data_IF_465795067202
#
_entry.id   IF_465795067202
#
_cell.length_a   1.000
_cell.length_b   1.000
_cell.length_c   1.000
_cell.angle_alpha   90.00
_cell.angle_beta   90.00
_cell.angle_gamma   90.00
#
_symmetry.space_group_name_H-M   'P 1'
#
loop_
_entity.id
_entity.type
_entity.pdbx_description
1 polymer ?
#
# COMPACT_ATOMS: atom_id res chain seq x y z
N UNK A 1 -13.92 -22.88 1.08
CA UNK A 1 -14.48 -21.32 1.19
C UNK A 1 -14.63 -21.00 2.97
N UNK A 2 -15.65 -21.46 3.62
CA UNK A 2 -15.84 -21.07 5.10
C UNK A 2 -15.18 -21.70 5.93
N UNK A 3 -14.19 -22.44 5.50
CA UNK A 3 -12.91 -22.92 6.79
C UNK A 3 -12.01 -21.71 6.56
N UNK A 4 -11.62 -21.21 5.31
CA UNK A 4 -10.58 -20.00 4.97
C UNK A 4 -10.77 -19.05 5.52
N UNK A 5 -12.33 -18.98 5.21
CA UNK A 5 -12.79 -17.34 6.02
C UNK A 5 -12.94 -17.11 7.42
N UNK A 6 -13.09 -18.39 7.74
CA UNK A 6 -12.78 -18.53 9.88
C UNK A 6 -11.12 -18.70 9.81
N UNK A 7 -10.84 -19.11 9.70
CA UNK A 7 -9.20 -19.09 9.59
C UNK A 7 -8.47 -17.35 9.57
N UNK A 8 -8.80 -17.24 8.20
CA UNK A 8 -8.48 -15.92 7.99
C UNK A 8 -8.55 -14.33 8.89
N UNK A 9 -10.10 -14.75 9.17
CA UNK A 9 -10.66 -13.83 10.14
C UNK A 9 -10.25 -14.08 11.45
N UNK A 10 -9.97 -15.45 12.13
CA UNK A 10 -8.89 -15.85 13.59
C UNK A 10 -7.77 -15.41 13.66
N UNK A 11 -6.39 -15.17 12.25
CA UNK A 11 -5.50 -14.93 12.63
C UNK A 11 -5.47 -13.15 12.09
N UNK A 12 -6.30 -12.71 11.95
CA UNK A 12 -6.85 -10.89 12.02
C UNK A 12 -7.04 -10.73 13.58
N UNK A 13 -7.17 -11.68 14.18
CA UNK A 13 -7.47 -11.69 15.93
C UNK A 13 -6.41 -11.18 16.36
N UNK A 14 -5.04 -12.07 15.81
CA UNK A 14 -4.02 -12.41 16.90
C UNK A 14 -2.62 -11.21 16.93
N UNK A 15 -2.20 -11.06 18.08
CA UNK A 15 -1.70 -9.62 18.00
C UNK A 15 -0.34 -9.82 16.67
N UNK A 16 -0.03 -10.94 15.89
CA UNK A 16 1.05 -10.56 15.40
C UNK A 16 0.22 -10.00 13.99
N UNK A 17 -0.92 -10.42 13.72
CA UNK A 17 -1.03 -9.03 12.67
C UNK A 17 -2.26 -7.90 13.27
N UNK A 18 -1.21 -7.06 13.45
CA UNK A 18 -1.61 -5.33 14.25
C UNK A 18 -2.07 -4.76 13.11
N UNK A 19 -2.23 -4.92 11.91
CA UNK A 19 -2.37 -4.45 10.45
C UNK A 19 -3.38 -5.51 9.60
N UNK A 20 -4.53 -5.31 9.13
CA UNK A 20 -5.27 -6.12 8.38
C UNK A 20 -4.26 -6.84 7.43
N UNK A 21 -4.47 -8.17 7.31
CA UNK A 21 -3.83 -9.54 6.61
C UNK A 21 -3.04 -9.31 5.21
N UNK A 22 -4.33 -8.57 4.62
CA UNK A 22 -3.61 -7.98 2.53
C UNK A 22 -3.06 -6.96 2.86
N UNK A 23 -3.30 -6.33 4.21
CA UNK A 23 -1.94 -4.78 3.83
C UNK A 23 -0.45 -5.14 4.31
N UNK A 24 0.01 -6.45 4.76
CA UNK A 24 0.80 -6.93 4.71
C UNK A 24 1.98 -7.61 3.44
N UNK A 25 0.57 -8.16 2.28
CA UNK A 25 1.04 -8.40 1.42
C UNK A 25 1.55 -7.08 0.19
N UNK A 26 1.30 -5.89 0.79
CA UNK A 26 1.76 -4.50 -0.06
C UNK A 26 2.84 -4.49 0.13
N UNK A 27 3.26 -4.82 1.34
CA UNK A 27 5.28 -4.30 2.26
C UNK A 27 5.77 -4.17 0.92
N UNK A 28 6.22 -5.61 0.40
CA UNK A 28 7.13 -5.73 -0.27
C UNK A 28 7.58 -4.75 -1.38
N UNK A 29 6.10 -4.42 -2.03
CA UNK A 29 6.70 -3.56 -3.36
C UNK A 29 6.98 -2.24 -2.75
N UNK A 30 5.49 -1.95 -1.35
CA UNK A 30 6.40 -0.58 -0.73
C UNK A 30 7.86 0.06 -0.24
N UNK A 31 8.30 -1.23 -0.05
CA UNK A 31 9.72 -1.16 0.30
C UNK A 31 10.47 -0.74 -0.43
N UNK A 32 10.39 -0.80 -1.65
CA UNK A 32 11.41 -0.67 -2.92
C UNK A 32 10.96 0.40 -3.12
N UNK A 33 10.17 0.89 -3.04
CA UNK A 33 9.49 2.36 -3.10
C UNK A 33 10.07 3.49 -2.18
N UNK A 34 10.24 2.55 -0.96
CA UNK A 34 10.96 3.24 0.32
C UNK A 34 12.43 3.52 0.35
N UNK A 35 13.05 2.38 -0.72
CA UNK A 35 14.43 2.47 -0.97
C UNK A 35 14.67 3.55 -1.63
N UNK A 36 14.08 4.21 -2.96
CA UNK A 36 14.28 5.37 -3.27
C UNK A 36 14.40 5.96 -2.60
N UNK A 37 12.92 6.61 -2.01
CA UNK A 37 12.64 7.66 -1.10
C UNK A 37 13.94 7.86 -0.44
N UNK A 38 14.45 7.17 0.15
CA UNK A 38 15.57 7.03 1.28
C UNK A 38 17.01 7.14 0.44
N UNK A 39 17.39 6.55 -0.20
CA UNK A 39 18.32 6.70 -1.30
C UNK A 39 18.02 8.48 -2.06
N UNK A 40 17.19 8.72 -2.79
CA UNK A 40 17.21 10.01 -2.96
C UNK A 40 17.13 11.05 -2.19
N UNK A 41 16.99 11.23 -0.90
CA UNK A 41 17.10 11.86 0.29
C UNK A 41 18.98 11.48 0.34
N UNK A 42 19.42 10.95 0.45
CA UNK A 42 20.97 10.43 0.59
C UNK A 42 21.55 11.34 -0.53
N UNK A 43 21.26 11.07 -1.60
CA UNK A 43 21.96 11.36 -2.95
C UNK A 43 21.84 13.25 -2.87
N UNK A 44 20.64 13.81 -2.44
CA UNK A 44 20.22 15.12 -2.11
C UNK A 44 21.24 15.91 -0.85
N UNK A 45 21.44 15.05 0.03
CA UNK A 45 22.60 15.36 0.91
C UNK A 45 24.28 15.32 0.74
N UNK A 46 24.01 14.20 0.54
CA UNK A 46 25.98 14.09 -0.14
C UNK A 46 26.18 15.09 -1.18
N UNK A 47 27.50 15.80 -0.93
CA UNK A 47 27.87 16.33 -1.99
C UNK A 47 28.73 15.99 -2.56
N UNK A 48 29.36 15.74 -4.26
CA UNK A 48 30.27 15.72 -4.92
C UNK A 48 31.36 15.05 -4.59
N UNK A 49 31.98 15.25 -3.48
CA UNK A 49 33.43 15.06 -2.80
C UNK A 49 33.12 13.99 -1.47
N UNK A 50 31.45 13.16 -1.78
CA UNK A 50 31.25 12.22 -0.57
C UNK A 50 31.84 11.17 -1.20
N UNK A 51 32.43 10.22 -0.20
CA UNK A 51 32.88 8.61 -0.52
C UNK A 51 31.81 8.01 -1.09
N UNK A 52 30.48 7.95 -0.62
CA UNK A 52 29.44 7.41 -0.91
C UNK A 52 28.51 7.82 -1.83
N UNK A 53 28.84 8.72 -2.37
CA UNK A 53 27.94 9.56 -3.74
C UNK A 53 28.03 8.84 -4.68
N UNK A 54 28.90 8.48 -5.10
CA UNK A 54 28.72 7.82 -6.33
C UNK A 54 28.14 6.43 -6.73
N UNK A 55 28.34 5.46 -5.59
CA UNK A 55 27.19 4.64 -4.96
C UNK A 55 25.54 4.65 -4.79
N UNK A 56 25.80 5.39 -4.23
CA UNK A 56 24.31 5.91 -3.53
C UNK A 56 23.82 6.37 -4.87
N UNK A 57 24.41 7.58 -5.75
CA UNK A 57 23.79 7.77 -7.43
C UNK A 57 23.50 6.22 -8.03
N UNK A 58 24.02 5.60 -7.87
CA UNK A 58 24.53 3.79 -8.91
C UNK A 58 23.13 3.27 -8.15
N UNK A 59 22.85 3.17 -6.92
CA UNK A 59 21.85 2.50 -6.49
C UNK A 59 20.51 3.13 -6.03
N UNK A 60 20.25 4.35 -6.41
CA UNK A 60 19.10 5.20 -6.52
C UNK A 60 18.43 5.04 -8.43
N UNK A 61 19.46 4.93 -9.04
CA UNK A 61 19.92 4.69 -10.59
C UNK A 61 18.36 3.44 -10.84
N UNK A 62 19.10 2.24 -10.47
CA UNK A 62 19.10 1.13 -10.06
C UNK A 62 17.10 0.75 -9.64
N UNK A 63 17.62 0.90 -8.54
CA UNK A 63 15.69 0.98 -7.67
C UNK A 63 15.30 2.05 -8.36
N UNK A 64 15.41 3.36 -8.78
CA UNK A 64 14.25 3.78 -9.54
C UNK A 64 13.66 3.00 -10.98
N UNK A 65 14.83 2.62 -11.70
CA UNK A 65 14.24 1.50 -12.66
C UNK A 65 13.48 0.06 -12.28
N UNK A 66 13.65 -0.76 -11.42
CA UNK A 66 13.03 -1.15 -10.66
C UNK A 66 11.49 -0.81 -10.47
N UNK A 67 11.37 0.04 -9.78
CA UNK A 67 10.05 0.58 -9.22
C UNK A 67 9.32 1.41 -9.89
N UNK A 68 9.99 1.82 -11.34
CA UNK A 68 9.19 2.87 -12.59
C UNK A 68 8.04 1.59 -13.15
N UNK A 69 9.05 0.07 -13.37
CA UNK A 69 8.35 -1.34 -13.73
C UNK A 69 7.17 -1.40 -12.63
N UNK A 70 7.48 -1.46 -11.33
CA UNK A 70 6.34 -1.70 -10.53
C UNK A 70 5.46 -1.02 -10.39
N UNK A 71 5.31 0.84 -10.68
CA UNK A 71 4.40 1.48 -10.24
C UNK A 71 2.99 1.65 -10.51
N UNK A 72 2.57 1.00 -11.76
CA UNK A 72 1.20 0.73 -11.93
C UNK A 72 0.83 -0.31 -11.41
N UNK A 73 1.69 -1.42 -11.32
CA UNK A 73 0.75 -2.80 -10.02
C UNK A 73 0.87 -2.33 -8.58
N UNK A 74 1.67 -1.16 -8.13
CA UNK A 74 1.21 -1.10 -6.53
C UNK A 74 -0.01 -0.03 -6.46
N UNK A 75 -0.39 0.84 -7.58
CA UNK A 75 -1.26 1.51 -7.53
C UNK A 75 -2.44 0.69 -7.58
N UNK A 76 -2.91 -0.68 -8.41
CA UNK A 76 -3.62 -1.09 -8.54
C UNK A 76 -4.27 -1.84 -7.52
N UNK A 77 -2.63 -2.24 -6.36
CA UNK A 77 -3.21 -3.52 -5.73
C UNK A 77 -3.28 -2.35 -4.11
N UNK A 78 -2.94 -1.44 -4.17
CA UNK A 78 -3.39 -0.57 -2.94
C UNK A 78 -4.68 -0.51 -3.10
N UNK A 79 -5.06 0.27 -4.27
CA UNK A 79 -7.01 0.37 -4.95
C UNK A 79 -7.60 -1.05 -4.59
N UNK A 80 -7.37 -2.03 -5.27
CA UNK A 80 -8.00 -3.28 -4.38
C UNK A 80 -7.73 -3.80 -3.43
N UNK A 81 -6.39 -3.55 -2.46
CA UNK A 81 -6.44 -3.57 -1.43
C UNK A 81 -7.43 -2.76 -0.24
N UNK A 82 -7.73 -1.48 -0.56
CA UNK A 82 -8.64 -0.68 -0.25
C UNK A 82 -9.96 -0.96 -0.42
N UNK A 83 -10.24 -1.67 -1.37
CA UNK A 83 -11.93 -1.54 -1.72
C UNK A 83 -12.07 -3.08 -1.36
N UNK A 84 -10.63 -4.16 -1.20
CA UNK A 84 -11.34 -5.40 -0.45
C UNK A 84 -11.60 -5.15 1.19
N UNK A 85 -10.24 -4.42 1.95
CA UNK A 85 -10.85 -4.19 3.02
C UNK A 85 -12.19 -3.51 3.41
N UNK A 86 -12.58 -1.95 2.94
CA UNK A 86 -14.10 -1.85 2.91
C UNK A 86 -15.18 -2.37 2.82
N UNK A 87 -14.91 -3.41 1.47
CA UNK A 87 -15.82 -4.61 1.52
C UNK A 87 -16.15 -5.11 2.70
N UNK A 88 -15.69 -5.55 3.48
CA UNK A 88 -15.12 -6.31 4.86
C UNK A 88 -15.86 -5.60 5.59
N UNK A 89 -15.52 -4.47 5.71
CA UNK A 89 -15.75 -3.13 6.90
C UNK A 89 -17.30 -2.61 6.80
N UNK A 90 -17.73 -2.60 5.58
CA UNK A 90 -18.88 -2.34 5.31
C UNK A 90 -20.21 -3.21 5.19
N UNK A 91 -21.26 -3.20 5.99
CA UNK A 91 -22.54 -3.84 6.15
C UNK A 91 -23.24 -3.46 4.68
N UNK A 92 -23.99 -4.97 4.67
CA UNK A 92 -24.85 -4.60 3.29
C UNK A 92 -24.56 -4.19 2.07
N UNK A 93 -23.26 -3.95 1.59
CA UNK A 93 -22.71 -3.29 0.23
C UNK A 93 -21.73 -4.51 -0.24
N UNK A 94 -22.62 -4.96 -1.00
CA UNK A 94 -21.84 -6.08 -2.52
C UNK A 94 -20.99 -5.72 -3.37
N UNK A 95 -19.99 -6.21 -4.12
CA UNK A 95 -19.38 -6.21 -5.39
C UNK A 95 -18.72 -4.65 -4.83
N UNK A 96 -18.17 -4.46 -3.95
CA UNK A 96 -17.61 -3.37 -3.69
C UNK A 96 -16.36 -3.08 -5.00
N UNK A 97 -15.46 -4.55 -4.65
CA UNK A 97 -14.52 -4.55 -5.41
C UNK A 97 -14.99 -4.94 -6.88
N UNK A 98 -14.59 -3.46 -8.17
CA UNK A 98 -15.18 -4.38 -9.16
C UNK A 98 -13.69 -3.53 -9.84
N UNK A 99 -13.77 -4.51 -11.20
CA UNK A 99 -13.03 -3.66 -12.38
C UNK A 99 -13.23 -1.73 -12.83
N UNK A 100 -12.34 -1.31 -12.92
CA UNK A 100 -12.26 0.36 -12.96
C UNK A 100 -12.91 1.27 -11.87
N UNK A 101 -13.33 0.35 -10.61
CA UNK A 101 -13.90 1.07 -9.71
C UNK A 101 -12.70 1.86 -8.95
N UNK A 102 -12.33 2.94 -8.17
CA UNK A 102 -11.24 3.69 -7.55
C UNK A 102 -11.90 3.76 -6.37
N UNK A 103 -11.08 3.78 -5.14
CA UNK A 103 -11.31 4.71 -4.04
C UNK A 103 -10.41 6.01 -3.97
N UNK A 104 -11.16 7.11 -3.76
CA UNK A 104 -10.59 8.22 -4.04
C UNK A 104 -10.74 8.98 -2.50
N UNK A 105 -11.75 8.96 -1.59
CA UNK A 105 -11.68 9.18 0.24
C UNK A 105 -12.48 8.23 0.53
N UNK A 106 -12.33 8.56 2.10
CA UNK A 106 -13.58 8.44 2.90
C UNK A 106 -13.51 9.30 4.38
N UNK A 107 -14.72 9.32 5.14
CA UNK A 107 -14.50 10.11 6.00
C UNK A 107 -16.00 10.20 6.37
N UNK A 108 -16.47 11.17 7.71
CA UNK A 108 -17.73 11.48 8.24
C UNK A 108 -18.13 12.45 7.81
N UNK A 109 -19.29 12.42 7.80
CA UNK A 109 -20.12 13.71 7.64
C UNK A 109 -21.52 13.77 8.02
N UNK A 110 -22.33 15.04 8.45
CA UNK A 110 -23.21 15.46 8.44
C UNK A 110 -24.23 15.34 7.73
N UNK A 111 -25.72 14.24 7.52
CA UNK A 111 -26.37 14.37 6.49
C UNK A 111 -27.47 15.47 7.60
N UNK A 112 -28.14 16.36 6.76
CA UNK A 112 -29.56 17.00 7.08
C UNK A 112 -30.49 16.05 6.97
N UNK A 113 -30.96 15.89 7.74
CA UNK A 113 -32.43 15.45 7.88
C UNK A 113 -33.60 16.13 8.33
N UNK A 114 -34.89 15.66 7.82
CA UNK A 114 -35.95 16.17 8.40
C UNK A 114 -36.36 16.03 10.21
N UNK A 115 -36.99 16.12 10.87
CA UNK A 115 -37.36 16.05 12.51
C UNK A 115 -38.66 14.87 11.69
#
# INVERSE_FOLDING_TARGET
LKKLEMVYKEFELQKVCYLPLNTFLLKPIQRLMHYKLILGRLCKHYTAEHRDFPDCRSALKEVTEMTSQLQHSLIRLENFQKLTELQHDLIGIDNLTAPGREFIREGCLYKLTKK
#
